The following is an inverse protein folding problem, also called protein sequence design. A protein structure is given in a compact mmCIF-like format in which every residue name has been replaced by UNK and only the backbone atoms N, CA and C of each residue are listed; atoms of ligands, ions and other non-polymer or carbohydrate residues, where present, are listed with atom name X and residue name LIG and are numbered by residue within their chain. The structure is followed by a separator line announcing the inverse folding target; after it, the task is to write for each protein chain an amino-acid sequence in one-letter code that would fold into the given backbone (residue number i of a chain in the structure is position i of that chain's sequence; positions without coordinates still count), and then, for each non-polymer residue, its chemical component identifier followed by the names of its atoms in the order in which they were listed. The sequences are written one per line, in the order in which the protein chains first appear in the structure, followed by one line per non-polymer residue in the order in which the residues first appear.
data_IF_847842105073
#
_entry.id   IF_847842105073
#
_cell.length_a   1.000
_cell.length_b   1.000
_cell.length_c   1.000
_cell.angle_alpha   90.00
_cell.angle_beta   90.00
_cell.angle_gamma   90.00
#
_symmetry.space_group_name_H-M   'P 1'
#
loop_
_entity.id
_entity.type
_entity.pdbx_description
1 polymer ?
#
# COMPACT_ATOMS: atom_id res chain seq x y z
N UNK A 1 26.13 25.87 -9.99
CA UNK A 1 25.89 24.96 -10.11
C UNK A 1 25.05 24.24 -9.14
N UNK A 2 23.92 23.47 -9.25
CA UNK A 2 23.25 22.69 -8.42
C UNK A 2 24.10 21.92 -7.84
N UNK A 3 23.82 21.54 -6.53
CA UNK A 3 24.95 20.58 -5.98
C UNK A 3 24.08 19.36 -6.02
N UNK A 4 24.60 18.46 -6.62
CA UNK A 4 23.81 16.77 -7.06
C UNK A 4 24.48 16.21 -5.50
N UNK A 5 23.16 15.43 -5.17
CA UNK A 5 23.73 14.58 -4.29
C UNK A 5 23.04 13.39 -4.40
N UNK A 6 24.00 12.64 -4.24
CA UNK A 6 23.51 10.54 -4.14
C UNK A 6 21.88 9.99 -3.91
N UNK A 7 21.27 9.83 -4.36
CA UNK A 7 19.79 9.56 -4.15
C UNK A 7 19.71 8.29 -3.36
N UNK A 8 20.31 8.16 -2.40
CA UNK A 8 20.56 6.84 -1.32
C UNK A 8 21.30 7.20 -0.20
N UNK A 9 22.96 7.50 0.16
CA UNK A 9 23.29 7.97 1.09
C UNK A 9 22.99 9.76 1.39
N UNK A 10 22.39 10.33 0.49
CA UNK A 10 22.80 11.62 0.63
C UNK A 10 24.03 12.49 0.46
N UNK A 11 25.05 11.90 0.48
CA UNK A 11 26.47 12.46 -0.22
C UNK A 11 26.61 13.52 -1.07
N UNK A 12 26.85 14.84 -0.87
CA UNK A 12 27.14 15.26 -2.56
C UNK A 12 27.85 14.40 -3.30
N UNK A 13 27.72 14.70 -4.92
CA UNK A 13 28.13 13.90 -5.44
C UNK A 13 28.90 15.04 -6.67
N UNK A 14 30.47 14.48 -6.55
CA UNK A 14 30.99 14.96 -7.85
C UNK A 14 31.33 14.40 -9.28
N UNK A 15 31.86 14.02 -10.39
CA UNK A 15 31.76 13.38 -11.33
C UNK A 15 32.98 12.42 -11.17
N UNK A 16 33.65 12.28 -10.27
CA UNK A 16 34.78 11.04 -10.13
C UNK A 16 33.66 9.95 -9.13
N UNK A 17 32.96 10.16 -8.59
CA UNK A 17 32.22 9.48 -7.58
C UNK A 17 30.89 8.79 -7.88
N UNK A 18 30.66 9.25 -9.22
CA UNK A 18 29.73 8.88 -10.11
C UNK A 18 29.43 6.87 -9.96
N UNK A 19 28.03 6.52 -9.36
CA UNK A 19 28.26 4.71 -9.23
C UNK A 19 27.76 4.34 -11.48
N UNK A 20 27.68 3.05 -11.90
CA UNK A 20 27.62 2.88 -12.70
C UNK A 20 26.41 1.56 -12.70
N UNK A 21 26.08 2.04 -14.53
CA UNK A 21 24.65 1.12 -15.36
C UNK A 21 25.37 -0.31 -15.31
N UNK A 22 24.58 -1.34 -15.91
CA UNK A 22 25.26 -2.68 -16.11
C UNK A 22 25.82 -2.41 -17.51
N UNK A 23 25.46 -1.18 -18.69
CA UNK A 23 26.42 -0.78 -19.64
C UNK A 23 27.40 -0.47 -19.99
N UNK A 24 28.16 0.10 -18.28
CA UNK A 24 29.35 0.53 -17.54
C UNK A 24 29.25 2.20 -18.21
N UNK A 25 28.02 2.90 -17.58
CA UNK A 25 27.56 3.91 -17.99
C UNK A 25 27.61 4.51 -16.64
N UNK A 26 27.95 6.07 -16.38
CA UNK A 26 27.82 6.77 -15.02
C UNK A 26 26.64 7.06 -14.83
N UNK A 27 26.18 6.58 -13.43
CA UNK A 27 24.91 6.88 -13.00
C UNK A 27 24.58 8.43 -12.43
N UNK A 28 23.93 8.91 -12.78
CA UNK A 28 23.65 10.18 -12.32
C UNK A 28 22.88 10.92 -10.71
N UNK A 29 22.32 9.22 -10.31
CA UNK A 29 21.15 9.37 -9.30
C UNK A 29 21.99 8.87 -8.17
N UNK A 30 23.13 8.04 -8.02
CA UNK A 30 23.94 7.31 -7.33
C UNK A 30 25.03 7.56 -7.26
N UNK A 31 25.99 7.68 -5.51
CA UNK A 31 27.44 7.29 -5.87
C UNK A 31 28.40 5.85 -6.16
N UNK A 32 29.37 5.76 -6.26
CA UNK A 32 30.00 4.78 -6.64
C UNK A 32 30.31 3.58 -5.44
N UNK A 33 29.73 4.19 -4.49
CA UNK A 33 29.37 3.15 -3.00
C UNK A 33 28.37 2.94 -2.92
N UNK A 34 27.66 3.09 -3.21
CA UNK A 34 25.90 2.74 -3.05
C UNK A 34 25.95 2.05 -4.44
N UNK A 35 25.75 2.34 -5.99
CA UNK A 35 25.54 1.54 -6.91
C UNK A 35 26.59 1.57 -7.93
N UNK A 36 26.58 0.08 -7.91
CA UNK A 36 27.49 -0.51 -9.25
C UNK A 36 26.51 -1.75 -10.17
N UNK A 37 27.24 -1.71 -11.45
CA UNK A 37 26.58 -2.83 -12.56
C UNK A 37 24.96 -2.63 -12.22
N UNK A 38 24.03 -1.04 -12.10
CA UNK A 38 22.95 -1.69 -12.07
C UNK A 38 21.90 -2.26 -10.79
N UNK A 39 23.06 -2.33 -9.67
CA UNK A 39 22.90 -3.00 -8.57
C UNK A 39 23.10 -2.27 -7.71
N UNK A 40 22.57 -2.08 -6.18
CA UNK A 40 22.64 -1.81 -4.59
C UNK A 40 23.67 -2.63 -4.57
N UNK A 41 25.07 -1.38 -4.08
CA UNK A 41 26.44 -2.37 -3.28
C UNK A 41 25.74 -2.93 -2.25
N UNK A 42 25.12 -2.55 -1.40
CA UNK A 42 24.58 -3.24 -0.14
C UNK A 42 22.88 -3.19 -0.24
N UNK A 43 22.45 -4.62 0.75
CA UNK A 43 21.01 -4.72 1.19
C UNK A 43 20.91 -4.39 2.46
N UNK A 44 20.17 -3.25 2.63
CA UNK A 44 20.32 -2.68 3.69
C UNK A 44 18.58 -1.50 3.93
N UNK A 45 18.16 -1.41 5.14
CA UNK A 45 17.17 -0.44 4.98
C UNK A 45 17.85 1.22 5.35
N UNK A 46 16.56 2.06 5.53
CA UNK A 46 16.83 3.46 5.59
C UNK A 46 17.51 3.46 6.91
N UNK A 47 17.30 2.98 7.99
CA UNK A 47 17.67 3.27 9.27
C UNK A 47 19.06 2.54 9.50
N UNK A 48 19.61 1.75 8.94
CA UNK A 48 20.76 0.90 8.95
C UNK A 48 21.66 1.75 8.00
N UNK A 49 21.29 2.66 7.03
CA UNK A 49 22.00 3.40 6.05
C UNK A 49 21.78 4.60 6.92
N UNK A 50 21.07 5.11 7.27
CA UNK A 50 21.62 6.45 8.50
C UNK A 50 22.54 5.96 9.24
N UNK A 51 22.29 5.02 10.07
CA UNK A 51 23.76 4.57 11.19
C UNK A 51 24.76 4.09 10.46
N UNK A 52 24.74 3.57 9.18
CA UNK A 52 26.38 3.45 8.80
C UNK A 52 26.78 5.32 8.09
N UNK A 53 26.21 6.15 7.59
CA UNK A 53 26.19 7.45 7.29
C UNK A 53 26.57 8.38 8.37
N UNK A 54 25.97 7.79 9.21
CA UNK A 54 26.31 8.38 11.00
C UNK A 54 27.48 8.15 11.68
N UNK A 55 28.14 7.01 10.93
CA UNK A 55 29.70 6.84 11.43
C UNK A 55 30.63 8.19 11.26
N UNK A 56 30.06 8.77 9.67
CA UNK A 56 30.83 10.19 8.90
C UNK A 56 30.60 11.63 9.47
N UNK A 57 29.67 11.78 10.70
CA UNK A 57 29.62 13.00 11.07
C UNK A 57 30.58 13.45 11.23
N UNK A 58 31.72 13.33 12.08
CA UNK A 58 33.30 14.15 11.35
C UNK A 58 33.15 14.99 10.59
N UNK A 59 33.22 13.95 9.56
CA UNK A 59 33.68 14.28 8.10
C UNK A 59 32.68 15.95 7.57
N UNK A 60 31.18 14.95 7.70
CA UNK A 60 29.71 16.06 7.41
C UNK A 60 30.60 17.22 8.36
N UNK A 61 30.75 17.61 9.22
CA UNK A 61 30.79 18.57 9.91
C UNK A 61 32.25 19.60 9.32
N UNK A 62 33.08 18.32 9.19
CA UNK A 62 34.37 19.53 8.66
C UNK A 62 33.87 20.13 7.47
N UNK A 63 32.70 19.50 6.29
CA UNK A 63 32.84 19.93 4.86
C UNK A 63 32.08 21.00 4.72
N UNK A 64 30.77 21.09 6.03
CA UNK A 64 29.68 21.57 6.17
C UNK A 64 30.19 22.74 6.87
N UNK A 65 30.60 22.54 7.85
CA UNK A 65 31.19 23.83 9.01
C UNK A 65 30.14 23.65 9.78
N UNK A 66 29.73 22.96 9.75
CA UNK A 66 28.70 22.12 11.24
C UNK A 66 29.84 21.40 12.28
N UNK A 67 28.31 21.67 13.23
CA UNK A 67 29.27 20.71 14.51
C UNK A 67 27.82 20.27 15.70
N UNK A 68 27.53 18.47 14.39
CA UNK A 68 26.61 17.92 15.13
C UNK A 68 27.09 16.84 15.61
N UNK A 69 26.47 16.37 16.69
CA UNK A 69 26.46 15.19 17.09
C UNK A 69 26.42 14.02 16.02
N UNK A 70 26.40 12.92 16.54
CA UNK A 70 26.12 11.65 15.74
C UNK A 70 24.34 11.77 15.58
N UNK A 71 23.88 11.45 16.85
CA UNK A 71 22.60 12.02 17.02
C UNK A 71 21.56 12.54 16.55
N UNK A 72 22.60 13.90 16.49
CA UNK A 72 21.71 15.09 15.55
C UNK A 72 21.82 15.01 14.18
N UNK A 73 22.83 14.15 14.21
CA UNK A 73 23.69 13.54 11.98
C UNK A 73 22.10 13.00 11.63
N UNK A 74 21.74 11.59 12.79
CA UNK A 74 21.15 10.68 12.44
C UNK A 74 19.90 11.33 12.25
N UNK A 75 19.11 12.08 13.21
CA UNK A 75 18.09 12.95 13.14
C UNK A 75 17.88 13.66 11.79
N UNK A 76 18.60 14.29 11.32
CA UNK A 76 18.91 15.33 10.21
C UNK A 76 18.95 14.13 8.99
N UNK A 77 19.54 13.28 8.83
CA UNK A 77 19.01 12.38 7.88
C UNK A 77 17.73 11.45 7.92
N UNK A 78 16.85 11.39 9.21
CA UNK A 78 15.72 10.62 9.07
C UNK A 78 14.72 11.52 8.26
N UNK A 79 15.30 13.04 8.22
CA UNK A 79 13.96 14.14 7.65
C UNK A 79 14.39 14.13 6.05
N UNK A 80 15.82 13.98 5.80
CA UNK A 80 16.24 13.95 4.52
C UNK A 80 16.17 13.04 3.17
N UNK A 81 16.65 11.85 4.26
CA UNK A 81 16.55 10.64 3.28
C UNK A 81 15.13 10.00 3.07
N UNK A 82 14.21 10.26 3.36
CA UNK A 82 12.55 9.92 3.13
C UNK A 82 12.47 10.72 1.98
N UNK A 83 13.26 12.07 0.93
CA UNK A 83 13.11 12.38 -0.10
C UNK A 83 13.83 11.72 -1.46
N UNK A 84 14.89 10.77 -0.97
CA UNK A 84 16.28 10.21 -1.95
C UNK A 84 15.52 9.70 -2.72
N UNK A 85 15.32 9.37 -4.05
CA UNK A 85 14.76 8.00 -5.26
C UNK A 85 14.84 6.31 -4.59
N UNK A 86 16.24 6.49 -3.37
CA UNK A 86 16.08 4.81 -2.96
C UNK A 86 15.00 4.74 -1.79
N UNK A 87 14.53 5.65 -1.24
CA UNK A 87 13.54 5.75 -0.01
C UNK A 87 12.77 5.90 0.17
N UNK A 88 12.17 6.99 -0.97
CA UNK A 88 11.24 7.62 -1.18
C UNK A 88 9.86 6.99 -1.64
N UNK A 89 9.63 5.52 -1.73
CA UNK A 89 8.90 5.06 -1.62
C UNK A 89 8.58 4.07 -0.02
N UNK A 90 9.76 4.57 0.75
CA UNK A 90 9.76 3.88 2.04
C UNK A 90 8.83 4.91 2.67
N UNK A 91 8.57 5.66 2.59
CA UNK A 91 7.36 7.00 2.94
C UNK A 91 6.28 7.13 2.65
N UNK A 92 5.81 6.70 1.73
CA UNK A 92 4.43 6.13 1.84
C UNK A 92 4.30 5.97 3.00
N UNK A 93 3.34 5.91 3.93
CA UNK A 93 2.58 5.89 4.99
C UNK A 93 2.62 4.36 4.95
N UNK A 94 2.91 3.34 5.86
CA UNK A 94 2.80 1.99 5.75
C UNK A 94 1.68 1.55 5.91
N UNK A 95 0.79 2.07 6.55
CA UNK A 95 -0.78 2.06 6.90
C UNK A 95 -1.93 1.42 5.78
N UNK A 96 -2.50 0.33 5.92
CA UNK A 96 -3.59 -0.03 4.51
C UNK A 96 -4.66 0.04 6.20
N UNK A 97 -5.70 1.08 5.27
CA UNK A 97 -6.76 1.12 6.23
C UNK A 97 -8.20 0.60 5.77
N UNK A 98 -8.56 -0.35 6.44
CA UNK A 98 -9.80 -1.38 6.04
C UNK A 98 -10.68 -0.49 6.34
N UNK A 99 -12.28 0.15 5.57
CA UNK A 99 -13.19 0.69 6.14
C UNK A 99 -14.37 -0.34 6.17
N UNK A 100 -14.40 -0.33 7.82
CA UNK A 100 -15.36 -1.30 8.40
C UNK A 100 -16.81 -0.67 8.71
N UNK A 101 -17.80 -0.73 8.27
CA UNK A 101 -19.19 -0.23 8.39
C UNK A 101 -19.58 -1.40 9.28
N UNK A 102 -20.80 -1.07 10.32
CA UNK A 102 -21.81 -2.18 11.01
C UNK A 102 -22.38 -2.98 9.80
N UNK A 103 -22.25 -4.57 9.95
CA UNK A 103 -22.37 -5.63 9.47
C UNK A 103 -21.52 -5.74 8.59
N UNK A 104 -20.54 -5.37 8.27
CA UNK A 104 -19.58 -5.70 7.51
C UNK A 104 -18.94 -7.55 7.56
N UNK A 105 -18.47 -7.42 6.14
CA UNK A 105 -18.18 -9.45 5.65
C UNK A 105 -16.87 -9.31 6.30
N UNK A 106 -16.73 -10.12 7.52
CA UNK A 106 -15.17 -10.19 8.05
C UNK A 106 -14.43 -11.31 7.16
N UNK A 107 -15.09 -12.23 6.45
CA UNK A 107 -14.09 -12.92 5.60
C UNK A 107 -13.54 -12.09 4.10
N UNK A 108 -14.08 -11.35 4.41
CA UNK A 108 -13.66 -10.29 2.59
C UNK A 108 -11.64 -9.86 3.17
N UNK A 109 -11.63 -9.63 4.37
CA UNK A 109 -10.50 -9.01 5.28
C UNK A 109 -9.27 -10.25 5.16
N UNK A 110 -9.65 -11.09 5.46
CA UNK A 110 -8.93 -12.34 5.76
C UNK A 110 -7.18 -12.46 4.82
N UNK A 111 -7.24 -12.67 3.77
CA UNK A 111 -6.10 -13.09 2.73
C UNK A 111 -5.49 -11.98 2.82
N UNK A 112 -5.61 -10.78 2.56
CA UNK A 112 -4.93 -9.29 2.33
C UNK A 112 -4.39 -9.23 3.64
N UNK A 113 -5.05 -9.14 4.99
CA UNK A 113 -4.80 -8.94 6.06
C UNK A 113 -3.48 -9.64 6.46
N UNK A 114 -3.74 -10.88 5.97
CA UNK A 114 -2.44 -12.30 6.63
C UNK A 114 -1.33 -12.36 5.82
N UNK A 115 -1.18 -11.61 4.61
CA UNK A 115 -0.37 -12.08 3.68
C UNK A 115 1.18 -10.32 3.91
N UNK A 116 -0.25 -9.64 4.89
CA UNK A 116 0.55 -8.80 5.46
C UNK A 116 1.34 -8.81 6.59
N UNK A 117 0.74 -9.31 7.35
CA UNK A 117 1.44 -9.68 8.65
C UNK A 117 2.10 -11.07 9.09
N UNK A 118 2.05 -11.56 8.04
CA UNK A 118 2.82 -13.34 8.18
C UNK A 118 3.32 -13.42 6.88
N UNK A 119 4.25 -14.59 7.29
CA UNK A 119 4.61 -14.99 5.72
C UNK A 119 4.72 -16.65 6.11
N UNK A 120 5.00 -17.43 5.56
CA UNK A 120 4.78 -19.11 5.60
C UNK A 120 5.31 -19.73 6.91
N UNK A 121 5.37 -18.92 7.53
CA UNK A 121 6.85 -19.63 9.05
C UNK A 121 6.04 -18.64 10.13
N UNK A 122 6.10 -17.49 9.52
CA UNK A 122 5.84 -16.38 11.44
C UNK A 122 4.88 -14.80 10.95
N UNK A 123 4.47 -14.69 12.05
CA UNK A 123 4.79 -13.20 12.23
C UNK A 123 5.83 -12.66 11.38
N UNK A 124 5.68 -11.49 10.39
CA UNK A 124 6.47 -10.56 10.00
C UNK A 124 7.15 -9.50 10.75
N UNK A 125 8.39 -9.47 11.08
CA UNK A 125 9.10 -8.86 12.32
C UNK A 125 9.39 -7.15 11.36
N UNK A 126 9.70 -7.31 10.65
CA UNK A 126 9.83 -6.04 9.64
C UNK A 126 7.93 -5.90 8.35
N UNK A 127 7.41 -5.79 8.78
CA UNK A 127 6.03 -5.69 7.57
C UNK A 127 6.20 -4.34 6.72
N UNK A 128 6.47 -4.65 5.75
CA UNK A 128 6.43 -3.25 4.36
C UNK A 128 5.05 -2.67 4.94
N UNK A 129 3.31 -3.42 4.94
CA UNK A 129 2.59 -2.85 5.45
C UNK A 129 2.28 -3.29 6.73
N UNK A 130 1.09 -2.59 7.48
CA UNK A 130 0.57 -2.66 8.50
C UNK A 130 -0.98 -2.41 8.32
N UNK A 131 -1.61 -3.22 9.02
CA UNK A 131 -3.63 -3.36 8.75
C UNK A 131 -4.04 -2.57 10.01
N UNK A 132 -5.17 -1.58 9.33
CA UNK A 132 -5.41 -0.68 10.70
C UNK A 132 -7.33 -0.70 10.41
N UNK A 133 -7.56 -1.20 11.09
CA UNK A 133 -9.14 -1.15 11.16
C UNK A 133 -9.49 0.36 11.21
N UNK A 134 -10.35 1.12 10.65
CA UNK A 134 -11.25 2.17 10.64
C UNK A 134 -12.61 1.92 10.95
N UNK A 135 -13.57 2.80 11.26
CA UNK A 135 -14.92 2.42 11.58
C UNK A 135 -15.79 3.81 11.65
N UNK A 136 -16.63 4.34 11.83
CA UNK A 136 -17.35 4.99 12.12
C UNK A 136 -17.26 6.12 13.54
N UNK A 137 -17.04 5.46 14.71
CA UNK A 137 -16.66 5.77 15.98
C UNK A 137 -15.40 4.76 16.23
N UNK A 138 -14.54 5.21 17.82
CA UNK A 138 -13.89 3.58 17.99
C UNK A 138 -14.84 2.76 18.97
N UNK A 139 -15.81 2.43 18.42
CA UNK A 139 -16.89 1.49 19.21
C UNK A 139 -16.61 0.41 18.71
N UNK A 140 -16.83 -0.64 18.63
CA UNK A 140 -16.67 -2.15 18.46
C UNK A 140 -17.39 -2.00 17.44
N UNK A 141 -16.89 -1.86 16.26
CA UNK A 141 -17.93 -2.88 14.99
C UNK A 141 -18.02 -3.77 15.10
N UNK A 142 -19.46 -4.43 14.70
CA UNK A 142 -20.09 -5.84 14.20
C UNK A 142 -20.04 -6.56 13.04
N UNK A 143 -19.53 -7.50 13.16
CA UNK A 143 -19.70 -8.25 11.91
C UNK A 143 -20.54 -8.86 11.53
N UNK A 144 -20.89 -9.11 10.37
CA UNK A 144 -22.20 -10.02 9.67
C UNK A 144 -22.00 -11.62 10.90
N UNK A 145 -20.90 -11.56 10.95
CA UNK A 145 -20.73 -13.16 11.85
C UNK A 145 -20.71 -13.22 13.01
N UNK A 146 -20.92 -11.79 13.56
CA UNK A 146 -21.43 -11.40 15.07
C UNK A 146 -19.89 -11.12 15.83
N UNK A 147 -18.48 -11.39 15.23
CA UNK A 147 -17.34 -10.88 15.46
C UNK A 147 -17.23 -9.45 15.91
N UNK A 148 -16.80 -8.71 17.21
CA UNK A 148 -16.68 -7.63 17.27
C UNK A 148 -14.90 -7.17 16.54
N UNK A 149 -15.23 -5.74 16.08
CA UNK A 149 -13.70 -5.43 15.78
C UNK A 149 -13.23 -4.28 16.84
N UNK A 150 -12.51 -3.79 17.35
CA UNK A 150 -11.76 -2.60 18.21
C UNK A 150 -11.43 -1.73 17.10
N UNK A 151 -11.75 -0.70 16.60
CA UNK A 151 -10.92 0.37 15.04
C UNK A 151 -9.66 0.96 15.95
N UNK A 152 -8.80 0.89 14.96
CA UNK A 152 -8.08 1.58 15.33
C UNK A 152 -8.07 2.93 15.10
N UNK A 153 -9.04 3.43 13.95
CA UNK A 153 -9.01 5.36 13.98
C UNK A 153 -10.96 5.27 13.90
N UNK A 154 -11.08 6.12 14.05
CA UNK A 154 -12.61 6.75 13.89
C UNK A 154 -12.65 7.51 12.19
N UNK A 155 -13.27 7.56 11.64
CA UNK A 155 -13.67 8.75 10.44
C UNK A 155 -12.72 10.44 11.01
N UNK A 156 -12.81 10.80 12.10
CA UNK A 156 -12.62 11.60 12.45
C UNK A 156 -11.10 11.65 12.42
N UNK A 157 -10.02 10.19 13.51
CA UNK A 157 -9.22 10.28 13.97
C UNK A 157 -8.36 9.56 12.94
N UNK A 158 -8.43 8.87 11.73
CA UNK A 158 -7.72 9.11 10.59
C UNK A 158 -6.71 9.01 10.38
N UNK A 159 -5.38 8.93 9.66
CA UNK A 159 -4.52 9.43 9.11
C UNK A 159 -4.83 10.37 8.03
N UNK A 160 -4.33 10.87 7.37
CA UNK A 160 -4.04 11.44 5.89
C UNK A 160 -3.66 10.47 5.06
N UNK A 161 -2.18 10.05 5.87
CA UNK A 161 -1.18 9.65 4.77
C UNK A 161 -1.11 8.14 5.52
N UNK A 162 -1.17 7.49 4.14
CA UNK A 162 -1.44 5.89 4.27
C UNK A 162 -0.86 5.48 2.89
N UNK A 163 -0.98 3.88 2.66
CA UNK A 163 -0.75 3.39 1.59
C UNK A 163 -1.81 3.02 0.43
N UNK A 164 -2.99 2.50 1.40
CA UNK A 164 -4.29 2.16 0.55
C UNK A 164 -5.55 2.17 1.54
N UNK A 165 -6.69 2.66 0.92
CA UNK A 165 -7.75 2.34 1.47
C UNK A 165 -8.84 1.50 1.10
N UNK A 166 -9.32 0.35 1.57
CA UNK A 166 -9.93 -1.18 1.66
C UNK A 166 -11.72 -1.23 1.91
N UNK A 167 -12.19 -0.92 1.16
CA UNK A 167 -13.76 -0.88 1.43
C UNK A 167 -14.13 -2.08 1.42
N UNK A 168 -14.46 -2.55 2.64
CA UNK A 168 -14.92 -3.86 3.20
C UNK A 168 -16.58 -3.99 2.72
N UNK A 169 -16.95 -4.98 2.07
CA UNK A 169 -18.32 -5.28 2.26
C UNK A 169 -19.43 -5.28 3.49
N UNK A 170 -20.75 -5.41 2.94
CA UNK A 170 -21.00 -5.75 4.59
C UNK A 170 -22.58 -4.93 3.88
N UNK A 171 -23.36 -4.55 5.23
CA UNK A 171 -24.97 -4.12 5.19
C UNK A 171 -24.92 -2.58 5.59
N UNK A 172 -23.81 -2.49 6.09
CA UNK A 172 -23.70 -1.00 6.62
C UNK A 172 -23.90 0.20 5.76
N UNK A 173 -23.63 -0.67 3.83
CA UNK A 173 -23.30 0.47 2.56
C UNK A 173 -24.92 0.77 2.03
N UNK A 174 -25.99 0.25 2.73
CA UNK A 174 -27.22 0.40 2.57
C UNK A 174 -27.56 1.68 3.48
N UNK A 175 -26.83 1.92 4.66
CA UNK A 175 -27.84 3.08 5.58
C UNK A 175 -26.95 4.54 5.37
N UNK A 176 -27.56 5.12 6.34
CA UNK A 176 -27.13 7.01 6.40
C UNK A 176 -25.57 7.11 6.50
N UNK A 177 -24.74 5.89 7.27
CA UNK A 177 -23.33 6.42 7.80
C UNK A 177 -22.43 5.98 6.46
N UNK A 178 -22.68 5.17 5.52
CA UNK A 178 -22.17 5.22 4.74
C UNK A 178 -21.62 6.00 3.65
N UNK A 179 -22.62 7.48 3.98
CA UNK A 179 -22.94 9.07 3.04
C UNK A 179 -21.08 9.76 3.70
N UNK A 180 -20.78 9.36 4.84
CA UNK A 180 -19.60 9.87 5.79
C UNK A 180 -18.52 9.24 4.53
N UNK A 181 -18.53 8.25 4.40
CA UNK A 181 -17.24 7.63 3.57
C UNK A 181 -16.76 8.11 2.49
N UNK A 182 -18.21 9.03 1.72
CA UNK A 182 -17.84 9.67 0.33
C UNK A 182 -16.90 10.37 0.69
N UNK A 183 -16.33 11.35 0.95
CA UNK A 183 -14.92 12.48 1.33
C UNK A 183 -14.24 11.82 1.46
N UNK A 184 -13.96 10.91 2.31
CA UNK A 184 -12.96 9.54 2.84
C UNK A 184 -12.54 9.18 1.07
N UNK A 185 -13.24 8.43 -0.02
CA UNK A 185 -13.27 7.83 -1.12
C UNK A 185 -12.50 8.96 -2.17
N UNK A 186 -13.51 9.73 -2.33
CA UNK A 186 -12.92 10.84 -2.90
C UNK A 186 -11.11 11.65 -2.85
N UNK A 187 -10.83 12.27 -1.66
CA UNK A 187 -9.72 11.93 -1.30
C UNK A 187 -8.65 11.51 -1.58
N UNK A 188 -8.87 9.71 -1.27
CA UNK A 188 -8.34 8.66 -1.60
C UNK A 188 -7.94 9.11 -2.89
N UNK A 189 -9.04 8.72 -4.04
CA UNK A 189 -8.70 8.50 -5.67
C UNK A 189 -8.22 10.23 -5.46
N UNK A 190 -8.57 11.06 -5.33
CA UNK A 190 -7.72 12.33 -6.21
C UNK A 190 -6.83 12.49 -5.37
N UNK A 191 -5.55 12.17 -4.21
CA UNK A 191 -4.34 11.73 -4.17
C UNK A 191 -4.19 10.92 -5.06
N UNK A 192 -4.30 10.11 -5.65
CA UNK A 192 -3.53 8.70 -6.51
C UNK A 192 -3.71 7.88 -5.19
N UNK A 193 -4.16 7.45 -4.07
CA UNK A 193 -3.86 6.15 -3.68
C UNK A 193 -4.62 4.80 -3.81
N UNK A 194 -4.02 3.88 -3.47
CA UNK A 194 -4.68 2.49 -3.79
C UNK A 194 -6.08 2.82 -3.16
N UNK A 195 -7.17 2.25 -4.04
CA UNK A 195 -8.26 2.00 -3.40
C UNK A 195 -9.32 0.46 -3.91
N UNK A 196 -9.34 -0.38 -2.42
CA UNK A 196 -9.79 -1.41 -3.27
C UNK A 196 -11.62 -1.58 -2.69
N UNK A 197 -12.07 -2.35 -3.25
CA UNK A 197 -13.47 -2.41 -3.42
C UNK A 197 -14.35 -3.38 -2.96
N UNK A 198 -14.30 -4.05 -2.47
CA UNK A 198 -15.08 -5.42 -2.50
C UNK A 198 -16.94 -5.46 -2.06
N UNK A 199 -17.32 -6.46 -3.04
CA UNK A 199 -19.23 -6.57 -2.64
C UNK A 199 -19.43 -5.07 -2.34
N UNK A 200 -20.58 -4.92 -1.63
CA UNK A 200 -21.09 -3.86 -1.22
C UNK A 200 -20.53 -2.85 -1.05
N UNK A 201 -19.30 -2.72 -0.57
CA UNK A 201 -17.91 -1.84 -0.83
C UNK A 201 -17.98 -0.93 -2.89
N UNK A 202 -17.88 -1.83 -3.32
CA UNK A 202 -17.80 -2.00 -5.18
C UNK A 202 -19.38 -1.32 -5.43
N UNK A 203 -20.47 -1.80 -4.88
CA UNK A 203 -21.77 -1.14 -5.18
C UNK A 203 -21.26 0.20 -5.06
N UNK A 204 -21.57 0.48 -3.28
CA UNK A 204 -21.27 1.92 -2.78
C UNK A 204 -20.17 2.89 -3.95
N UNK A 205 -19.73 1.90 -4.61
CA UNK A 205 -18.18 2.96 -5.53
C UNK A 205 -19.47 3.64 -6.99
N UNK A 206 -20.14 2.43 -6.93
CA UNK A 206 -20.27 2.37 -8.62
C UNK A 206 -21.99 3.75 -8.01
N UNK A 207 -22.66 3.65 -6.61
CA UNK A 207 -23.62 4.92 -6.19
C UNK A 207 -22.59 5.79 -6.35
N UNK A 208 -21.75 6.43 -6.28
CA UNK A 208 -21.20 7.62 -5.86
C UNK A 208 -20.22 8.01 -7.25
N UNK A 209 -20.50 6.79 -8.80
CA UNK A 209 -20.13 7.48 -9.63
C UNK A 209 -18.80 7.69 -9.52
N UNK A 210 -18.12 6.38 -8.91
CA UNK A 210 -16.16 6.32 -8.82
C UNK A 210 -15.71 5.07 -9.48
N UNK A 211 -16.99 4.65 -10.57
CA UNK A 211 -16.33 3.08 -11.34
C UNK A 211 -16.29 4.33 -12.71
N UNK A 212 -17.13 5.30 -13.24
CA UNK A 212 -17.34 5.88 -14.20
C UNK A 212 -15.94 5.86 -15.08
N UNK A 213 -14.78 6.05 -14.95
CA UNK A 213 -13.60 6.45 -15.26
C UNK A 213 -12.57 5.07 -15.43
N UNK A 214 -13.01 3.79 -15.39
CA UNK A 214 -12.33 2.22 -14.67
C UNK A 214 -12.94 1.67 -15.09
N UNK A 215 -12.23 0.34 -15.41
CA UNK A 215 -12.48 -0.78 -15.98
C UNK A 215 -13.06 -1.69 -14.11
N UNK A 216 -14.10 -2.27 -13.95
CA UNK A 216 -14.14 -2.92 -12.92
C UNK A 216 -14.86 -4.06 -13.19
N UNK A 217 -15.10 -4.88 -11.55
CA UNK A 217 -16.23 -5.42 -11.10
C UNK A 217 -16.91 -5.84 -10.02
N UNK A 218 -17.64 -6.56 -9.85
CA UNK A 218 -18.85 -5.96 -8.51
C UNK A 218 -19.18 -7.55 -8.04
N UNK A 219 -20.95 -7.32 -7.35
CA UNK A 219 -21.56 -8.47 -7.24
C UNK A 219 -22.49 -8.73 -8.66
N UNK A 220 -22.27 -7.80 -9.53
CA UNK A 220 -22.62 -8.55 -10.57
C UNK A 220 -23.48 -6.84 -11.54
N UNK A 221 -23.44 -6.78 -12.90
CA UNK A 221 -23.66 -5.62 -13.20
C UNK A 221 -24.80 -5.07 -13.19
N UNK A 222 -25.88 -5.84 -13.20
CA UNK A 222 -27.33 -5.29 -12.23
C UNK A 222 -27.42 -4.92 -11.36
N UNK A 223 -26.50 -5.47 -10.26
CA UNK A 223 -26.50 -5.28 -9.20
C UNK A 223 -25.75 -3.49 -8.92
N UNK A 224 -24.65 -3.21 -9.53
CA UNK A 224 -23.89 -2.28 -10.04
C UNK A 224 -25.31 -0.78 -10.65
N UNK A 225 -25.73 -1.72 -11.54
CA UNK A 225 -26.95 -0.84 -12.21
C UNK A 225 -28.04 -0.17 -11.25
N UNK A 226 -28.67 -1.20 -10.31
CA UNK A 226 -29.13 -0.52 -9.65
C UNK A 226 -28.69 0.19 -8.46
N UNK A 227 -27.71 0.01 -7.87
CA UNK A 227 -27.14 0.90 -6.60
C UNK A 227 -26.15 2.20 -7.33
N UNK A 228 -26.22 2.50 -8.32
CA UNK A 228 -25.43 3.37 -9.19
C UNK A 228 -26.90 4.61 -10.03
N UNK A 229 -27.99 3.94 -10.75
CA UNK A 229 -28.57 4.43 -10.92
C UNK A 229 -28.05 5.63 -11.92
N UNK A 230 -28.36 6.92 -11.89
CA UNK A 230 -27.99 7.89 -12.74
C UNK A 230 -26.60 7.97 -12.68
N UNK A 231 -25.94 7.55 -11.24
CA UNK A 231 -24.47 7.89 -11.12
C UNK A 231 -23.70 7.17 -11.60
N UNK A 232 -23.85 5.74 -11.95
CA UNK A 232 -23.30 4.53 -12.42
C UNK A 232 -23.89 4.74 -14.27
N UNK A 233 -22.37 5.24 -14.76
CA UNK A 233 -22.60 5.68 -16.59
C UNK A 233 -21.77 4.70 -17.51
N UNK A 234 -21.01 3.65 -16.38
CA UNK A 234 -20.10 2.98 -17.31
C UNK A 234 -20.24 1.54 -17.27
N UNK A 235 -21.19 0.82 -17.82
CA UNK A 235 -21.77 -0.28 -17.74
C UNK A 235 -20.91 -1.09 -18.65
N UNK A 236 -20.66 -0.16 -20.03
CA UNK A 236 -19.13 -1.02 -20.83
C UNK A 236 -17.95 -0.95 -20.09
N UNK A 237 -17.68 -0.54 -18.87
CA UNK A 237 -16.08 -0.93 -18.27
C UNK A 237 -16.32 -1.74 -17.78
N UNK A 238 -17.83 -2.49 -17.32
CA UNK A 238 -17.62 -3.42 -16.43
C UNK A 238 -16.75 -5.01 -16.77
N UNK A 239 -16.37 -5.92 -16.06
CA UNK A 239 -15.42 -6.97 -16.78
C UNK A 239 -16.21 -7.49 -15.90
N UNK A 240 -16.89 -8.82 -16.53
CA UNK A 240 -16.96 -10.41 -15.66
C UNK A 240 -15.89 -11.03 -15.09
N UNK A 241 -15.28 -10.92 -13.86
CA UNK A 241 -13.86 -11.32 -13.41
C UNK A 241 -14.71 -11.16 -11.98
N UNK A 242 -13.43 -12.56 -11.00
CA UNK A 242 -13.73 -12.37 -9.92
C UNK A 242 -12.98 -10.87 -9.02
N UNK A 243 -12.22 -10.90 -9.56
CA UNK A 243 -11.30 -9.16 -8.96
C UNK A 243 -10.66 -8.52 -10.52
N UNK A 244 -10.81 -7.56 -10.56
CA UNK A 244 -10.04 -6.02 -11.23
C UNK A 244 -9.63 -5.46 -11.23
N UNK A 245 -8.36 -4.83 -11.27
CA UNK A 245 -7.35 -3.84 -11.03
C UNK A 245 -7.56 -2.95 -12.39
N UNK A 246 -7.41 -1.81 -12.46
CA UNK A 246 -7.22 -0.41 -13.59
C UNK A 246 -6.60 0.98 -12.63
N UNK A 247 -5.52 0.82 -12.99
CA UNK A 247 -4.47 1.91 -12.37
C UNK A 247 -4.52 1.76 -11.07
N UNK A 248 -4.98 2.49 -9.80
CA UNK A 248 -4.85 2.27 -8.32
C UNK A 248 -6.64 2.04 -7.97
N UNK A 249 -7.35 1.64 -8.66
CA UNK A 249 -8.47 1.33 -8.26
C UNK A 249 -8.24 -0.67 -8.24
N UNK A 250 -8.93 -1.07 -7.17
CA UNK A 250 -8.82 -2.64 -7.68
C UNK A 250 -10.49 -3.31 -7.10
N UNK A 251 -11.68 -3.56 -7.86
CA UNK A 251 -12.78 -4.15 -7.13
C UNK A 251 -12.94 -5.30 -7.57
N UNK A 252 -13.70 -6.20 -6.54
CA UNK A 252 -14.21 -7.39 -6.58
C UNK A 252 -15.66 -7.79 -5.92
N UNK A 253 -15.76 -8.96 -6.45
CA UNK A 253 -17.45 -9.22 -5.82
C UNK A 253 -16.54 -10.38 -4.68
N UNK A 254 -18.03 -9.92 -4.06
CA UNK A 254 -18.00 -11.09 -2.52
C UNK A 254 -17.43 -11.97 -2.20
N UNK A 255 -17.55 -13.06 -3.26
CA UNK A 255 -16.87 -14.13 -3.34
C UNK A 255 -15.03 -14.39 -3.61
N UNK A 256 -14.79 -13.14 -4.24
CA UNK A 256 -13.46 -12.79 -4.51
C UNK A 256 -12.96 -12.45 -3.86
N UNK A 257 -12.28 -13.08 -2.23
CA UNK A 257 -11.79 -12.44 -1.14
C UNK A 257 -10.11 -12.86 -1.96
N UNK A 258 -9.58 -13.54 -2.06
CA UNK A 258 -8.54 -14.47 -2.47
C UNK A 258 -8.00 -13.47 -3.94
N UNK A 259 -8.61 -13.40 -4.81
CA UNK A 259 -8.00 -13.15 -5.96
C UNK A 259 -8.17 -11.07 -5.75
N UNK A 260 -9.22 -10.85 -4.78
CA UNK A 260 -8.86 -9.23 -4.32
C UNK A 260 -7.59 -9.01 -3.94
N UNK A 261 -7.45 -9.86 -2.89
CA UNK A 261 -5.95 -9.74 -1.58
C UNK A 261 -4.64 -10.07 -3.04
N UNK A 262 -4.89 -10.93 -4.33
CA UNK A 262 -3.94 -11.12 -5.12
C UNK A 262 -3.67 -9.42 -5.85
N UNK A 263 -4.88 -8.84 -6.53
CA UNK A 263 -4.68 -7.66 -7.13
C UNK A 263 -3.88 -6.96 -6.15
N UNK A 264 -4.53 -6.62 -4.84
CA UNK A 264 -3.88 -5.55 -4.31
C UNK A 264 -2.58 -5.63 -3.66
N UNK A 265 -2.30 -6.62 -3.37
CA UNK A 265 -0.54 -7.49 -2.96
C UNK A 265 0.13 -6.62 -3.83
N UNK A 266 -0.50 -6.98 -5.11
CA UNK A 266 0.42 -6.95 -6.70
C UNK A 266 0.66 -5.36 -6.89
N UNK A 267 -0.72 -4.59 -6.77
CA UNK A 267 -0.56 -2.97 -6.95
C UNK A 267 0.42 -2.56 -5.61
N UNK A 268 0.63 -3.14 -3.98
CA UNK A 268 0.91 -2.90 -3.09
C UNK A 268 2.79 -2.96 -3.32
N UNK A 269 2.98 -3.75 -3.94
CA UNK A 269 4.91 -4.59 -4.24
C UNK A 269 4.65 -5.22 -2.79
N UNK A 270 3.38 -5.88 -1.91
CA UNK A 270 3.82 -6.36 -1.10
C UNK A 270 5.29 -7.31 -0.64
N UNK A 271 5.16 -8.15 -1.94
CA UNK A 271 6.52 -9.15 -2.16
C UNK A 271 6.65 -8.89 -3.69
N UNK A 272 7.51 -10.05 -3.65
CA UNK A 272 7.71 -10.44 -5.51
C UNK A 272 6.83 -10.77 -6.02
N UNK A 273 6.97 -10.92 -7.32
CA UNK A 273 5.14 -11.39 -8.35
C UNK A 273 5.27 -12.99 -7.77
N UNK A 274 6.20 -13.66 -8.12
CA UNK A 274 6.42 -14.99 -7.83
C UNK A 274 5.67 -15.61 -6.30
N UNK A 275 6.37 -14.78 -4.88
CA UNK A 275 5.62 -14.48 -3.98
C UNK A 275 4.13 -14.58 -3.76
N UNK A 276 3.72 -13.61 -4.14
CA UNK A 276 2.31 -13.48 -4.38
C UNK A 276 1.68 -14.32 -4.74
N UNK A 277 1.94 -15.04 -6.58
CA UNK A 277 1.20 -15.91 -7.14
C UNK A 277 1.77 -16.88 -6.31
N UNK A 278 2.31 -17.22 -5.33
CA UNK A 278 2.69 -18.66 -4.78
C UNK A 278 1.71 -18.86 -3.68
N UNK A 279 1.25 -17.50 -2.86
CA UNK A 279 0.00 -16.93 -1.75
C UNK A 279 -0.78 -17.43 -2.18
N UNK A 280 -1.13 -17.07 -3.44
CA UNK A 280 -2.62 -16.95 -4.60
C UNK A 280 -2.73 -18.85 -4.77
N UNK A 281 -1.56 -19.63 -5.16
CA UNK A 281 -2.02 -20.74 -5.84
C UNK A 281 -2.41 -21.90 -4.25
N UNK A 282 -1.14 -21.55 -3.38
CA UNK A 282 -1.75 -22.29 -1.96
C UNK A 282 -2.86 -22.23 -1.33
N UNK A 283 -3.78 -21.04 -1.55
CA UNK A 283 -4.73 -20.71 -0.63
C UNK A 283 -6.32 -21.47 -1.49
N UNK A 284 -5.58 -21.33 -3.07
CA UNK A 284 -6.83 -21.60 -3.97
C UNK A 284 -6.40 -23.04 -4.27
N UNK A 285 -5.71 -23.68 -4.20
CA UNK A 285 -5.35 -24.98 -4.72
C UNK A 285 -5.96 -26.02 -3.22
N UNK A 286 -5.00 -25.71 -2.30
CA UNK A 286 -4.63 -26.08 -0.74
C UNK A 286 -3.67 -26.94 -1.35
N UNK A 287 -3.51 -27.71 0.60
CA UNK A 287 -2.26 -28.12 0.66
C UNK A 287 -2.27 -29.66 -0.28
N UNK A 288 -3.11 -30.00 -0.38
CA UNK A 288 -3.50 -31.55 -0.55
C UNK A 288 -3.37 -31.69 -2.04
N UNK A 289 -3.95 -30.51 -2.94
CA UNK A 289 -3.54 -31.11 -4.98
C UNK A 289 -2.28 -30.76 -4.90
N UNK A 290 -1.67 -29.59 -4.00
CA UNK A 290 -0.04 -29.13 -4.37
C UNK A 290 1.35 -30.21 -3.78
N UNK A 291 0.62 -30.71 -2.63
CA UNK A 291 1.79 -31.75 -2.28
C UNK A 291 0.90 -33.06 -2.01
N UNK A 292 0.94 -33.31 -3.23
CA UNK A 292 0.61 -35.52 -3.11
C UNK A 292 1.12 -35.98 -2.84
N UNK A 293 1.00 -36.75 -1.52
CA UNK A 293 1.55 -37.98 -0.55
C UNK A 293 2.25 -39.02 -1.59
#
# INVERSE_FOLDING_TARGET
MEQKFCQSCGMPMANEILGTNADGSRNEDYCIYCYKDSKFTQDMTMEQMIDHCAQFTDEINRQSGQNLTQEQAKEMMRQFFPHLKRWKNSFMSNKILYILLPDYAAHEVVYLSQAIASDEYALKENPRYVNKAVAPTLEPVKSIGGFRTLPDYSFDTMPDDYAALVLIGGFGWTTPIAEQVVPIIRKAIEKGKIVGAICNGASFMAKCGLLNKVKHTGNGLDQLKLWGGDNYTNPDGYIHAQAVSDGNIVTANGSATLEFAKELLSLLENDTPERIEMYYQFNKQGFCALFPG
#
